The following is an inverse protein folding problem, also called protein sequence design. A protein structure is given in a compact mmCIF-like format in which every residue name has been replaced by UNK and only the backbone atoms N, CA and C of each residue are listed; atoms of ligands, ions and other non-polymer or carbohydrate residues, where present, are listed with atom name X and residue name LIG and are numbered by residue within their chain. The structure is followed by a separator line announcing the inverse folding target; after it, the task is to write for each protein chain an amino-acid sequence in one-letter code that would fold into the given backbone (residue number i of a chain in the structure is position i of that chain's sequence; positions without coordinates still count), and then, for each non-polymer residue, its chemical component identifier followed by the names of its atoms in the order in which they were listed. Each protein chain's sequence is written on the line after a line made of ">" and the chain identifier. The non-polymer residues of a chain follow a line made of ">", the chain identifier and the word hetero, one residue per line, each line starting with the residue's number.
data_IF_404718085912
#
_entry.id   IF_404718085912
#
_cell.length_a   1.000
_cell.length_b   1.000
_cell.length_c   1.000
_cell.angle_alpha   90.00
_cell.angle_beta   90.00
_cell.angle_gamma   90.00
#
_symmetry.space_group_name_H-M   'P 1'
#
loop_
_entity.id
_entity.type
_entity.pdbx_description
1 polymer ?
#
# COMPACT_ATOMS: atom_id res chain seq x y z
N UNK A 1 0.68 21.17 13.08
CA UNK A 1 0.77 20.02 13.23
C UNK A 1 -0.19 19.07 13.96
N UNK A 2 -0.71 18.43 12.83
CA UNK A 2 -2.03 16.89 12.95
C UNK A 2 -0.89 16.20 12.65
N UNK A 3 -0.61 15.24 13.63
CA UNK A 3 0.52 14.27 13.70
C UNK A 3 0.40 13.48 12.89
N UNK A 4 1.31 13.31 11.96
CA UNK A 4 1.48 12.31 10.93
C UNK A 4 1.01 10.82 11.36
N UNK A 5 1.56 10.95 12.45
CA UNK A 5 1.15 9.07 13.37
C UNK A 5 -0.16 8.93 13.66
N UNK A 6 -1.34 10.64 14.02
CA UNK A 6 -2.89 10.26 14.30
C UNK A 6 -3.18 9.63 12.80
N UNK A 7 -2.78 10.35 11.97
CA UNK A 7 -3.34 9.93 10.12
C UNK A 7 -2.98 8.67 10.07
N UNK A 8 -1.78 8.27 10.32
CA UNK A 8 -1.74 6.28 10.26
C UNK A 8 -2.43 5.88 10.89
N UNK A 9 -2.54 5.95 12.35
CA UNK A 9 -3.31 5.04 13.15
C UNK A 9 -4.74 5.49 13.00
N UNK A 10 -5.05 6.43 12.60
CA UNK A 10 -6.64 6.59 11.66
C UNK A 10 -6.79 5.36 10.78
N UNK A 11 -5.84 5.42 9.72
CA UNK A 11 -5.92 4.52 8.44
C UNK A 11 -5.85 2.88 9.04
N UNK A 12 -5.11 2.47 9.83
CA UNK A 12 -5.25 1.55 10.18
C UNK A 12 -6.06 0.95 10.84
N UNK A 13 -7.16 1.58 11.46
CA UNK A 13 -8.25 1.54 12.33
C UNK A 13 -9.44 1.28 10.79
N UNK A 14 -9.12 2.03 9.91
CA UNK A 14 -10.09 2.19 9.07
C UNK A 14 -9.42 0.68 8.20
N UNK A 15 -8.75 0.27 7.90
CA UNK A 15 -8.30 -1.13 7.25
C UNK A 15 -8.75 -2.11 7.88
N UNK A 16 -8.44 -2.24 9.10
CA UNK A 16 -8.72 -3.35 10.35
C UNK A 16 -10.14 -2.91 9.99
N UNK A 17 -11.02 -2.20 9.86
CA UNK A 17 -12.74 -2.49 10.19
C UNK A 17 -13.57 -2.48 8.55
N UNK A 18 -12.00 -2.19 7.36
CA UNK A 18 -13.00 -2.44 6.42
C UNK A 18 -13.50 -1.22 5.77
N UNK A 19 -13.30 0.04 6.43
CA UNK A 19 -13.76 1.37 6.01
C UNK A 19 -12.08 2.02 4.48
N UNK A 20 -12.63 1.44 3.82
CA UNK A 20 -11.54 1.79 2.53
C UNK A 20 -11.88 3.39 2.24
N UNK A 21 -12.96 3.53 1.84
CA UNK A 21 -13.43 4.80 1.73
C UNK A 21 -12.50 6.28 2.55
N UNK A 22 -12.89 5.92 3.40
CA UNK A 22 -12.19 6.60 4.88
C UNK A 22 -10.90 7.08 5.22
N UNK A 23 -10.09 5.69 4.22
CA UNK A 23 -8.64 6.00 4.44
C UNK A 23 -8.04 7.78 3.73
N UNK A 24 -7.73 8.92 3.76
CA UNK A 24 -7.01 9.66 3.62
C UNK A 24 -4.92 9.88 3.28
N UNK A 25 -4.83 9.68 2.42
CA UNK A 25 -3.05 9.80 2.56
C UNK A 25 -2.90 11.10 1.55
N UNK A 26 -2.49 12.25 2.07
CA UNK A 26 -2.08 13.02 1.62
C UNK A 26 -0.65 12.71 0.53
N UNK A 27 -0.71 13.61 -0.58
CA UNK A 27 0.59 13.16 -1.91
C UNK A 27 0.35 11.71 -1.84
N UNK A 28 -0.67 10.63 -1.74
CA UNK A 28 -0.18 9.46 -2.43
C UNK A 28 -1.35 9.06 -3.41
N UNK A 29 -0.62 8.26 -4.36
CA UNK A 29 -1.16 7.83 -5.61
C UNK A 29 -2.18 6.20 -5.19
N UNK A 30 -3.69 6.51 -5.48
CA UNK A 30 -4.39 5.09 -5.32
C UNK A 30 -4.08 4.38 -6.71
N UNK A 31 -3.57 3.00 -6.05
CA UNK A 31 -2.64 1.81 -7.04
C UNK A 31 -3.54 0.51 -7.26
N UNK A 32 -4.69 0.06 -5.84
CA UNK A 32 -5.82 -0.63 -5.85
C UNK A 32 -6.89 0.31 -5.36
N UNK A 33 -8.00 0.72 -6.28
CA UNK A 33 -9.44 1.41 -5.97
C UNK A 33 -9.61 0.83 -5.01
N UNK A 34 -9.98 -0.33 -5.53
CA UNK A 34 -11.40 -1.49 -5.01
C UNK A 34 -10.88 -1.31 -2.92
N UNK A 35 -9.66 -1.34 -2.94
CA UNK A 35 -9.33 -1.42 -1.54
C UNK A 35 -7.98 0.12 -0.94
N UNK A 36 -8.85 0.94 -1.62
CA UNK A 36 -7.97 1.89 -1.82
C UNK A 36 -6.64 1.98 -1.48
N UNK A 37 -5.87 0.92 -1.56
CA UNK A 37 -4.45 1.00 -1.57
C UNK A 37 -3.67 1.95 -2.08
N UNK A 38 -2.52 2.50 -1.48
CA UNK A 38 -1.57 3.58 -1.96
C UNK A 38 -0.20 3.27 -2.38
N UNK A 39 0.66 3.97 -3.21
CA UNK A 39 1.80 3.46 -3.49
C UNK A 39 2.56 4.23 -2.06
N UNK A 40 2.27 4.76 -1.14
CA UNK A 40 2.69 4.46 0.16
C UNK A 40 1.91 3.88 1.27
N UNK A 41 1.61 2.72 0.61
CA UNK A 41 0.96 1.44 1.33
C UNK A 41 2.03 0.36 1.57
N UNK A 42 2.16 0.45 -0.16
CA UNK A 42 3.03 -0.27 -0.49
C UNK A 42 4.32 0.01 0.00
N UNK A 43 4.71 1.20 0.11
CA UNK A 43 6.46 1.55 0.61
C UNK A 43 6.52 1.16 2.06
N UNK A 44 5.24 1.35 3.04
CA UNK A 44 5.14 1.01 4.18
C UNK A 44 5.50 -1.00 4.34
N UNK A 45 4.80 -1.51 3.46
CA UNK A 45 4.75 -3.03 3.42
C UNK A 45 6.04 -3.60 3.34
N UNK A 46 6.90 -2.76 1.90
CA UNK A 46 8.30 -3.02 1.52
C UNK A 46 9.27 -2.74 2.88
N UNK A 47 9.20 -1.38 3.59
CA UNK A 47 9.78 -1.25 4.76
C UNK A 47 9.67 -2.23 6.03
N UNK A 48 8.13 -2.85 5.82
CA UNK A 48 8.41 -3.70 7.50
C UNK A 48 8.85 -5.29 6.60
N UNK A 49 9.02 -5.40 5.54
CA UNK A 49 9.78 -6.58 5.10
C UNK A 49 9.12 -7.37 3.72
N UNK A 50 8.04 -6.87 3.05
CA UNK A 50 7.89 -7.45 1.97
C UNK A 50 8.69 -7.15 0.96
N UNK A 51 9.37 -7.70 0.43
CA UNK A 51 9.86 -7.94 -0.80
C UNK A 51 9.66 -7.88 -2.11
N UNK A 52 8.90 -8.86 -2.41
CA UNK A 52 7.98 -9.64 -2.90
C UNK A 52 6.72 -9.37 -3.50
N UNK A 53 6.04 -8.72 -4.73
CA UNK A 53 4.57 -9.02 -5.43
C UNK A 53 3.92 -9.75 -4.15
N UNK A 54 4.28 -11.13 -3.88
CA UNK A 54 3.51 -11.97 -3.14
C UNK A 54 3.49 -11.77 -1.99
N UNK A 55 4.18 -11.37 -1.51
CA UNK A 55 4.17 -10.72 0.12
C UNK A 55 3.42 -9.37 0.59
N UNK A 56 3.20 -8.68 -0.69
CA UNK A 56 2.88 -7.19 -0.69
C UNK A 56 1.73 -7.72 -0.74
N UNK A 57 0.78 -8.86 -1.57
CA UNK A 57 -0.70 -9.16 -2.03
C UNK A 57 -0.67 -10.08 -0.44
N UNK A 58 -0.24 -10.75 0.34
CA UNK A 58 -0.64 -11.46 1.01
C UNK A 58 -0.92 -10.62 2.49
N UNK A 59 -0.18 -9.41 2.66
CA UNK A 59 -0.33 -8.84 3.59
C UNK A 59 -1.40 -7.71 3.18
N UNK A 60 -1.56 -6.79 2.06
CA UNK A 60 -2.03 -6.10 1.66
C UNK A 60 -3.59 -6.48 0.68
N UNK A 61 -3.48 -7.33 0.31
CA UNK A 61 -4.87 -8.26 -0.35
C UNK A 61 -4.90 -7.20 -1.81
N UNK A 62 -3.81 -6.48 -2.20
CA UNK A 62 -3.53 -5.51 -3.36
C UNK A 62 -3.57 -6.49 -4.68
N UNK A 63 -3.92 -6.09 -5.88
CA UNK A 63 -4.26 -6.65 -6.88
C UNK A 63 -4.86 -7.77 -7.23
N UNK A 64 -5.79 -8.11 -5.92
CA UNK A 64 -6.61 -9.23 -6.40
C UNK A 64 -7.88 -9.24 -6.94
N UNK A 65 -7.94 -9.35 -8.35
CA UNK A 65 -8.62 -9.32 -9.11
C UNK A 65 -8.86 -8.32 -9.72
N UNK A 66 -7.72 -7.91 -9.82
CA UNK A 66 -6.98 -6.45 -10.49
C UNK A 66 -6.45 -7.14 -12.00
N UNK A 67 -6.33 -5.80 -13.33
CA UNK A 67 -5.68 -6.81 -14.72
C UNK A 67 -4.61 -7.01 -14.78
N UNK A 68 -3.78 -7.40 -15.26
CA UNK A 68 -2.41 -7.64 -15.47
C UNK A 68 -1.57 -6.47 -15.88
N UNK A 69 -1.84 -5.45 -16.01
CA UNK A 69 -1.15 -4.49 -16.49
C UNK A 69 -0.86 -4.04 -14.62
N UNK A 70 -2.32 -3.81 -14.17
CA UNK A 70 -1.56 -3.23 -12.59
C UNK A 70 -1.37 -4.29 -11.67
N UNK A 71 -1.11 -5.37 -12.17
CA UNK A 71 -0.52 -6.35 -11.23
C UNK A 71 1.21 -5.87 -11.88
N UNK A 72 1.60 -5.67 -12.83
CA UNK A 72 2.87 -4.95 -13.30
C UNK A 72 3.40 -4.08 -12.62
N UNK A 73 2.67 -3.18 -12.75
CA UNK A 73 2.70 -1.90 -11.62
C UNK A 73 2.51 -1.80 -10.55
N UNK A 74 2.08 -2.41 -9.64
CA UNK A 74 1.98 -2.94 -8.18
C UNK A 74 3.63 -3.06 -8.30
N UNK A 75 4.68 -4.69 -9.06
CA UNK A 75 5.46 -5.14 -8.73
C UNK A 75 6.57 -4.15 -9.00
N UNK A 76 6.18 -3.26 -9.82
CA UNK A 76 7.20 -2.28 -10.10
C UNK A 76 7.55 -1.16 -9.11
N UNK A 77 6.50 -0.80 -8.16
CA UNK A 77 6.59 0.11 -7.21
C UNK A 77 7.11 -1.04 -5.81
N UNK A 78 7.02 -2.24 -5.55
CA UNK A 78 7.78 -3.63 -5.04
C UNK A 78 8.35 -3.25 -5.04
N UNK A 79 9.65 -3.33 -6.63
CA UNK A 79 10.75 -3.55 -7.00
C UNK A 79 11.94 -2.41 -6.69
N UNK A 80 11.00 -1.01 -6.85
CA UNK A 80 11.55 0.20 -6.54
C UNK A 80 11.67 0.79 -5.29
N UNK A 81 10.51 0.21 -4.37
CA UNK A 81 11.24 0.55 -3.03
C UNK A 81 11.88 -0.28 -2.28
N UNK A 82 11.93 -1.71 -2.57
CA UNK A 82 13.04 -3.00 -2.21
C UNK A 82 13.73 -2.35 -2.79
N UNK A 83 14.61 -1.85 -3.68
CA UNK A 83 16.05 -1.25 -3.81
C UNK A 83 16.21 -0.57 -3.34
N UNK A 84 15.03 0.67 -3.30
CA UNK A 84 15.24 1.90 -2.68
C UNK A 84 15.97 1.84 -1.11
N UNK A 85 15.58 0.80 -0.01
CA UNK A 85 15.53 0.67 1.10
C UNK A 85 16.50 -0.84 1.45
N UNK A 86 17.03 -1.50 0.43
CA UNK A 86 17.44 -3.12 0.93
C UNK A 86 18.54 -3.19 -0.07
N UNK A 87 18.55 -2.38 -0.98
CA UNK A 87 19.61 -2.39 -2.11
C UNK A 87 21.13 -1.89 -2.07
#
# INVERSE_FOLDING_TARGET
>A
MADKAFHKTANNYFRKTGQYERIVVEGARVVDDRLNITDKDIEEAVLEGAQTLEEVQNKLKVGVGLSLSALTEIEQLVRFYSEKYYG
#
